data_IF_990575766443
#
_entry.id   IF_990575766443
#
_cell.length_a   1.000
_cell.length_b   1.000
_cell.length_c   1.000
_cell.angle_alpha   90.00
_cell.angle_beta   90.00
_cell.angle_gamma   90.00
#
_symmetry.space_group_name_H-M   'P 1'
#
loop_
_entity.id
_entity.type
_entity.pdbx_description
1 polymer ?
#
# COMPACT_ATOMS: atom_id res chain seq x y z
N UNK A 1 4.47 -6.41 24.00
CA UNK A 1 4.66 -6.83 22.50
C UNK A 1 3.74 -6.66 21.87
N UNK A 2 3.49 -5.95 20.93
CA UNK A 2 2.41 -5.11 20.02
C UNK A 2 1.75 -6.59 19.59
N UNK A 3 0.53 -5.91 19.75
CA UNK A 3 -0.23 -7.60 18.87
C UNK A 3 -1.17 -7.01 17.94
N UNK A 4 -1.19 -7.89 16.88
CA UNK A 4 -1.49 -7.88 15.35
C UNK A 4 -3.03 -7.64 15.52
N UNK A 5 -3.16 -7.06 14.55
CA UNK A 5 -5.06 -6.49 14.49
C UNK A 5 -5.83 -7.64 13.83
N UNK A 6 -7.05 -7.96 14.62
CA UNK A 6 -7.75 -9.11 14.40
C UNK A 6 -8.31 -8.70 12.85
N UNK A 7 -8.91 -7.33 12.54
CA UNK A 7 -9.05 -7.25 10.95
C UNK A 7 -8.09 -7.43 9.73
N UNK A 8 -8.66 -7.75 8.89
CA UNK A 8 -7.65 -7.85 7.84
C UNK A 8 -8.43 -6.47 7.09
N UNK A 9 -7.05 -6.14 6.30
CA UNK A 9 -7.09 -4.70 5.24
C UNK A 9 -8.17 -5.47 4.51
N UNK A 10 -8.99 -4.16 3.69
CA UNK A 10 -9.72 -5.15 2.74
C UNK A 10 -9.60 -4.03 1.54
N UNK A 11 -9.57 -4.26 0.59
CA UNK A 11 -9.65 -3.20 -0.83
C UNK A 11 -10.35 -3.32 -1.90
N UNK A 12 -10.75 -2.43 -2.84
CA UNK A 12 -11.51 -2.36 -4.05
C UNK A 12 -10.11 -1.88 -4.97
N UNK A 13 -10.81 -2.26 -6.43
CA UNK A 13 -10.29 -1.65 -7.35
C UNK A 13 -11.11 -0.82 -8.36
N UNK A 14 -10.83 0.22 -8.51
CA UNK A 14 -11.41 1.18 -9.68
C UNK A 14 -10.67 1.41 -10.80
N UNK A 15 -11.20 1.10 -12.04
CA UNK A 15 -10.43 1.19 -13.41
C UNK A 15 -11.36 2.52 -14.08
N UNK A 16 -11.24 3.58 -14.42
CA UNK A 16 -11.38 4.77 -15.03
C UNK A 16 -10.83 5.46 -15.26
N UNK A 17 -11.56 5.95 -16.71
CA UNK A 17 -10.34 7.12 -17.59
C UNK A 17 -8.53 6.80 -17.21
N UNK A 18 -8.58 5.55 -17.82
CA UNK A 18 -7.01 5.39 -17.72
C UNK A 18 -6.08 5.07 -16.28
N UNK A 19 -6.81 5.30 -15.88
CA UNK A 19 -6.37 5.11 -13.93
C UNK A 19 -6.80 4.06 -13.35
N UNK A 20 -5.79 3.31 -13.07
CA UNK A 20 -6.18 2.24 -11.90
C UNK A 20 -6.11 2.66 -10.57
N UNK A 21 -6.99 2.60 -9.69
CA UNK A 21 -6.74 3.19 -8.29
C UNK A 21 -7.27 1.36 -7.32
N UNK A 22 -6.42 1.43 -6.33
CA UNK A 22 -6.27 0.59 -5.36
C UNK A 22 -6.55 1.23 -4.11
N UNK A 23 -8.08 0.92 -3.29
CA UNK A 23 -7.97 1.73 -2.07
C UNK A 23 -8.27 0.75 -1.22
N UNK A 24 -7.42 1.00 0.10
CA UNK A 24 -7.20 -0.11 0.55
C UNK A 24 -7.69 0.57 2.37
N UNK A 25 -8.37 0.17 3.05
CA UNK A 25 -8.84 0.59 4.11
C UNK A 25 -8.98 -0.57 5.48
N UNK A 26 -7.90 0.02 6.51
CA UNK A 26 -7.49 -0.45 7.78
C UNK A 26 -8.20 0.03 8.81
N UNK A 27 -8.99 -1.02 8.99
CA UNK A 27 -9.73 -0.23 10.74
C UNK A 27 -8.69 -0.19 11.44
N UNK A 28 -8.02 -1.36 12.19
CA UNK A 28 -7.18 -1.25 13.15
C UNK A 28 -5.46 -1.05 13.10
N UNK A 29 -5.23 0.13 14.36
CA UNK A 29 -3.61 -0.08 14.11
C UNK A 29 -2.80 -0.74 14.50
N UNK A 30 -1.13 -0.84 13.85
CA UNK A 30 -0.88 -1.65 14.02
C UNK A 30 -0.93 -3.01 13.12
N UNK A 31 -1.42 -2.98 11.73
CA UNK A 31 -1.70 -3.79 11.01
C UNK A 31 -0.91 -3.21 9.82
N UNK A 32 -0.19 -4.95 9.17
CA UNK A 32 1.08 -4.39 8.23
C UNK A 32 0.14 -4.60 6.76
N UNK A 33 0.36 -3.60 6.06
CA UNK A 33 -0.40 -3.91 4.66
C UNK A 33 0.82 -4.56 3.78
N UNK A 34 0.32 -5.74 3.25
CA UNK A 34 1.66 -6.20 2.83
C UNK A 34 2.32 -5.79 1.46
N UNK A 35 3.53 -5.66 1.48
CA UNK A 35 4.59 -5.30 0.42
C UNK A 35 4.23 -6.00 -0.91
N UNK A 36 4.94 -5.61 -2.10
CA UNK A 36 4.53 -5.76 -2.97
C UNK A 36 5.27 -5.51 -3.69
N UNK A 37 6.19 -5.77 -4.63
CA UNK A 37 7.19 -5.59 -6.12
C UNK A 37 6.74 -5.07 -7.20
N UNK A 38 6.25 -3.80 -7.60
CA UNK A 38 5.04 -3.88 -8.84
C UNK A 38 6.41 -3.91 -9.61
N UNK A 39 5.93 -4.01 -10.92
CA UNK A 39 6.74 -3.45 -12.09
C UNK A 39 6.88 -2.49 -13.10
N UNK A 40 6.10 -1.18 -12.51
CA UNK A 40 5.85 -0.08 -12.79
C UNK A 40 5.85 0.67 -11.36
N UNK A 41 6.08 2.11 -11.47
CA UNK A 41 6.23 2.80 -10.80
C UNK A 41 4.91 3.26 -10.30
N UNK A 42 4.39 3.87 -8.99
CA UNK A 42 2.79 4.13 -8.78
C UNK A 42 3.00 5.41 -7.65
N UNK A 43 1.74 6.02 -7.08
CA UNK A 43 1.85 6.70 -6.60
C UNK A 43 0.86 6.20 -5.19
N UNK A 44 1.49 6.14 -3.75
CA UNK A 44 0.44 5.85 -2.72
C UNK A 44 -0.01 7.29 -2.00
N UNK A 45 -1.08 7.12 -1.78
CA UNK A 45 -1.36 8.20 -1.55
C UNK A 45 -2.52 7.72 -0.01
N UNK A 46 -1.91 8.52 0.91
CA UNK A 46 -2.52 8.67 2.86
C UNK A 46 -3.15 9.50 2.42
N UNK A 47 -4.60 8.86 2.44
CA UNK A 47 -5.65 10.01 2.55
C UNK A 47 -6.58 10.08 4.01
N UNK A 48 -6.21 9.41 4.92
CA UNK A 48 -6.53 9.44 6.37
C UNK A 48 -6.16 8.35 6.95
N UNK A 49 -5.48 8.90 8.29
CA UNK A 49 -4.48 8.21 9.00
C UNK A 49 -3.17 8.51 8.95
N UNK A 50 -2.63 7.58 9.81
CA UNK A 50 -0.66 7.57 9.85
C UNK A 50 -0.27 6.63 9.79
N UNK A 51 0.38 6.33 8.94
CA UNK A 51 1.15 5.06 8.69
C UNK A 51 2.73 5.18 8.81
N UNK A 52 3.61 3.88 9.26
CA UNK A 52 4.96 3.76 9.03
C UNK A 52 5.51 3.41 7.78
N UNK A 53 6.34 3.58 6.63
CA UNK A 53 6.60 3.52 5.52
C UNK A 53 7.84 2.79 5.41
N UNK A 54 7.99 1.10 4.76
CA UNK A 54 9.56 1.04 4.49
C UNK A 54 9.85 0.82 3.32
N UNK A 55 10.91 1.07 2.71
CA UNK A 55 11.09 0.21 1.32
C UNK A 55 12.23 -0.75 1.90
N UNK A 56 11.91 -2.17 1.48
CA UNK A 56 12.59 -2.91 1.83
C UNK A 56 12.98 -2.85 3.24
N UNK A 57 14.32 -3.10 4.00
CA UNK A 57 14.14 -2.94 5.20
C UNK A 57 14.75 -1.52 5.59
N UNK A 58 14.71 -0.57 4.56
CA UNK A 58 14.63 0.90 5.12
C UNK A 58 13.39 1.43 5.47
N UNK A 59 13.53 1.94 6.51
CA UNK A 59 12.74 2.87 7.25
C UNK A 59 12.57 4.27 7.05
N UNK A 60 11.40 4.73 5.54
CA UNK A 60 11.02 5.83 5.35
C UNK A 60 11.07 6.68 6.30
N UNK A 61 10.09 6.48 7.09
CA UNK A 61 9.55 7.48 8.24
C UNK A 61 8.27 7.40 8.62
N UNK A 62 7.35 8.19 9.24
CA UNK A 62 5.87 8.11 9.67
C UNK A 62 5.19 9.24 8.58
N UNK A 63 4.48 8.71 8.37
CA UNK A 63 4.00 10.03 7.78
C UNK A 63 2.33 9.87 7.53
N UNK A 64 2.08 11.21 7.46
CA UNK A 64 0.18 11.46 8.04
C UNK A 64 -0.68 12.04 6.89
N UNK A 65 -1.76 11.80 7.24
CA UNK A 65 -2.88 11.82 5.93
C UNK A 65 -2.84 13.48 5.77
N UNK A 66 -2.99 14.26 4.78
CA UNK A 66 -2.75 13.76 3.69
C UNK A 66 -1.60 13.68 3.11
N UNK A 67 -0.62 12.73 2.39
CA UNK A 67 0.38 12.73 1.98
C UNK A 67 0.94 11.74 0.89
N UNK A 68 1.49 12.21 0.32
CA UNK A 68 1.99 11.20 -1.32
C UNK A 68 2.71 10.90 -0.92
N UNK A 69 3.53 9.53 -1.81
CA UNK A 69 4.14 8.83 -1.44
C UNK A 69 4.84 8.39 -2.75
N UNK A 70 5.97 8.43 -3.68
CA UNK A 70 5.96 8.04 -4.46
C UNK A 70 6.85 6.54 -4.57
N UNK A 71 6.15 5.80 -5.23
CA UNK A 71 6.73 4.74 -5.03
C UNK A 71 7.27 4.05 -6.35
N UNK A 72 8.53 3.43 -6.55
CA UNK A 72 9.64 3.10 -7.44
C UNK A 72 9.53 1.75 -8.06
N UNK A 73 9.31 1.50 -9.63
CA UNK A 73 9.27 -0.02 -9.85
C UNK A 73 10.10 -0.71 -9.23
N UNK A 74 10.00 -1.82 -8.58
CA UNK A 74 10.96 -2.87 -8.38
C UNK A 74 11.47 -2.72 -7.02
N UNK A 75 10.75 -1.78 -6.45
CA UNK A 75 11.10 -1.64 -5.28
C UNK A 75 10.35 -2.17 -3.87
N UNK A 76 10.57 -3.00 -3.59
CA UNK A 76 9.27 -3.37 -2.14
C UNK A 76 9.31 -2.50 -1.70
N UNK A 77 7.88 -2.36 -0.98
CA UNK A 77 7.49 -1.16 -0.15
C UNK A 77 6.20 -1.70 0.67
N UNK A 78 6.12 -1.24 2.20
CA UNK A 78 4.84 -1.76 3.01
C UNK A 78 4.87 -0.99 3.47
N UNK A 79 4.05 -1.01 4.40
CA UNK A 79 3.41 -0.12 5.54
C UNK A 79 3.05 -0.64 6.75
N UNK A 80 3.16 0.32 7.41
CA UNK A 80 2.49 -0.19 9.06
C UNK A 80 1.43 0.96 9.67
N UNK A 81 -0.10 0.15 9.27
CA UNK A 81 -0.72 1.81 10.37
C UNK A 81 -0.64 1.79 11.36
N UNK A 82 0.06 3.45 12.08
CA UNK A 82 0.41 3.68 13.15
C UNK A 82 -1.08 4.36 14.38
N UNK A 83 -2.58 4.38 13.03
CA UNK A 83 -3.86 4.75 14.29
C UNK A 83 -4.95 3.83 13.31
N UNK A 84 -6.32 4.06 13.95
CA UNK A 84 -6.68 2.95 13.32
C UNK A 84 -7.69 3.98 12.24
N UNK A 85 -8.29 3.04 11.62
CA UNK A 85 -9.01 3.77 10.10
C UNK A 85 -8.33 4.24 9.19
N UNK A 86 -7.19 3.86 8.62
CA UNK A 86 -6.10 4.12 7.90
C UNK A 86 -6.93 3.91 6.04
N UNK A 87 -6.69 4.70 5.37
CA UNK A 87 -6.84 4.43 4.24
C UNK A 87 -5.88 5.05 3.05
N UNK A 88 -5.69 4.37 2.15
CA UNK A 88 -4.67 4.36 1.17
C UNK A 88 -4.97 4.44 -0.20
N UNK A 89 -4.69 5.05 -1.25
CA UNK A 89 -4.66 4.81 -2.40
C UNK A 89 -3.90 4.46 -3.16
N UNK A 90 -3.42 3.08 -3.99
CA UNK A 90 -2.55 3.42 -5.19
C UNK A 90 -2.95 3.53 -6.25
N UNK A 91 -2.01 4.05 -6.73
CA UNK A 91 -2.77 5.03 -8.51
C UNK A 91 -1.84 4.87 -9.37
N UNK A 92 -2.12 4.64 -10.54
CA UNK A 92 -0.97 4.16 -11.19
C UNK A 92 -1.72 4.43 -12.73
N UNK A 93 -1.08 3.86 -13.80
CA UNK A 93 -1.61 4.08 -15.14
C UNK A 93 -2.69 2.57 -15.50
N UNK A 94 -3.55 2.73 -15.78
CA UNK A 94 -4.59 1.34 -16.13
C UNK A 94 -3.79 0.83 -17.20
N UNK A 95 -2.81 0.90 -17.91
CA UNK A 95 -1.90 0.42 -19.13
C UNK A 95 -0.85 -0.98 -18.39
N UNK A 96 -1.02 -0.76 -16.67
CA UNK A 96 -0.27 -1.62 -15.87
C UNK A 96 -1.03 -2.58 -15.86
N UNK A 97 -2.19 -2.53 -15.69
CA UNK A 97 -3.19 -3.32 -14.97
C UNK A 97 -3.24 -4.94 -15.63
N UNK A 98 -3.15 -5.63 -15.00
CA UNK A 98 -3.29 -7.37 -16.11
C UNK A 98 -4.72 -7.16 -16.25
N UNK A 99 -5.19 -7.95 -17.62
CA UNK A 99 -7.03 -8.70 -17.91
C UNK A 99 -7.65 -8.39 -17.17
N UNK A 100 -7.51 -8.73 -16.03
CA UNK A 100 -8.46 -8.86 -14.81
C UNK A 100 -8.60 -7.96 -14.06
N UNK A 101 -7.74 -6.84 -14.29
CA UNK A 101 -7.63 -5.20 -13.53
C UNK A 101 -6.68 -5.65 -12.44
N UNK A 102 -6.05 -6.00 -12.27
CA UNK A 102 -5.48 -6.32 -11.04
C UNK A 102 -3.79 -6.18 -11.81
N UNK A 103 -3.50 -4.68 -11.00
CA UNK A 103 -1.79 -4.50 -11.67
C UNK A 103 -0.88 -5.72 -11.58
N UNK A 104 0.14 -5.61 -12.18
CA UNK A 104 1.34 -6.42 -12.40
C UNK A 104 2.05 -6.85 -11.05
N UNK A 105 2.40 -7.69 -10.14
CA UNK A 105 2.84 -7.38 -8.61
C UNK A 105 3.90 -8.76 -8.85
N UNK A 106 4.74 -8.34 -7.89
CA UNK A 106 5.44 -9.49 -8.19
C UNK A 106 4.84 -10.16 -6.87
N UNK A 107 5.04 -11.77 -7.30
CA UNK A 107 4.25 -12.42 -6.30
C UNK A 107 4.70 -12.68 -5.22
N UNK A 108 4.65 -12.35 -4.50
CA UNK A 108 4.51 -12.54 -3.07
C UNK A 108 4.82 -11.66 -2.11
N UNK A 109 4.13 -11.14 -2.24
CA UNK A 109 3.33 -9.48 -1.63
C UNK A 109 4.08 -9.62 -0.29
N UNK A 110 5.04 -10.53 0.19
CA UNK A 110 5.75 -10.50 1.40
C UNK A 110 5.50 -9.34 1.86
N UNK A 111 5.58 -9.59 2.80
CA UNK A 111 5.61 -8.88 3.82
C UNK A 111 7.07 -8.82 3.86
N UNK A 112 7.34 -7.97 3.60
CA UNK A 112 8.59 -7.40 3.62
C UNK A 112 8.78 -6.84 5.70
N UNK A 113 8.09 -6.39 5.67
CA UNK A 113 7.94 -5.15 6.56
C UNK A 113 8.75 -6.03 7.85
N UNK A 114 9.00 -7.31 7.40
CA UNK A 114 9.38 -8.14 8.61
C UNK A 114 10.77 -7.40 8.96
N UNK A 115 11.28 -6.96 7.55
CA UNK A 115 12.50 -7.04 7.94
C UNK A 115 12.89 -6.09 9.34
#
# INVERSE_FOLDING_TARGET
MMQLAKNQPTSEITIYAGIFCKLWSVRDRFTLVPQHVHQHSHISLIVQGEVRVWRGDECLGDFKAPAMIKIHARAPHGFLTLTDDVTIACIHNADHADPEGEPVIAERGDLILED
#
